data_IF_115648177264
#
_entry.id   IF_115648177264
#
_cell.length_a   1.000
_cell.length_b   1.000
_cell.length_c   1.000
_cell.angle_alpha   90.00
_cell.angle_beta   90.00
_cell.angle_gamma   90.00
#
_symmetry.space_group_name_H-M   'P 1'
#
loop_
_entity.id
_entity.type
_entity.pdbx_description
1 polymer ?
#
# COMPACT_ATOMS: atom_id res chain seq x y z
N UNK A 1 -26.96 -1.44 -6.32
CA UNK A 1 -25.88 -1.82 -7.37
C UNK A 1 -25.70 -3.51 -7.41
N UNK A 2 -25.38 -4.24 -7.93
CA UNK A 2 -24.96 -5.59 -8.12
C UNK A 2 -23.42 -5.38 -7.56
N UNK A 3 -23.07 -6.32 -6.36
CA UNK A 3 -21.82 -6.56 -5.73
C UNK A 3 -20.44 -6.82 -6.81
N UNK A 4 -20.72 -7.63 -7.74
CA UNK A 4 -20.04 -7.82 -8.81
C UNK A 4 -19.53 -6.46 -9.65
N UNK A 5 -20.23 -5.43 -9.85
CA UNK A 5 -19.66 -4.51 -10.62
C UNK A 5 -18.83 -3.54 -9.70
N UNK A 6 -19.30 -3.16 -8.34
CA UNK A 6 -18.39 -2.58 -7.48
C UNK A 6 -16.62 -3.64 -7.53
N UNK A 7 -16.50 -4.31 -7.22
CA UNK A 7 -15.31 -5.23 -7.47
C UNK A 7 -14.79 -4.68 -8.38
N UNK A 8 -15.48 -5.06 -9.87
CA UNK A 8 -14.70 -5.18 -11.00
C UNK A 8 -14.60 -3.61 -11.13
N UNK A 9 -15.15 -2.55 -10.59
CA UNK A 9 -14.52 -1.11 -10.70
C UNK A 9 -13.62 -1.15 -10.04
N UNK A 10 -13.58 -1.50 -8.93
CA UNK A 10 -12.10 -1.73 -7.91
C UNK A 10 -10.83 -1.96 -8.53
N UNK A 11 -11.28 -3.22 -9.34
CA UNK A 11 -9.89 -3.95 -9.82
C UNK A 11 -9.57 -3.37 -11.07
N UNK A 12 -10.29 -2.33 -12.03
CA UNK A 12 -10.33 -1.43 -13.06
C UNK A 12 -9.20 -0.30 -12.67
N UNK A 13 -9.97 0.44 -11.34
CA UNK A 13 -9.61 1.36 -11.23
C UNK A 13 -7.80 1.54 -10.39
N UNK A 14 -7.98 -0.04 -9.50
CA UNK A 14 -6.84 0.24 -8.77
C UNK A 14 -5.67 -0.38 -9.65
N UNK A 15 -6.05 -1.04 -10.67
CA UNK A 15 -4.84 -1.77 -11.82
C UNK A 15 -4.53 -0.68 -12.80
N UNK A 16 -5.46 0.37 -13.40
CA UNK A 16 -5.17 1.49 -14.11
C UNK A 16 -4.49 2.53 -12.87
N UNK A 17 -4.68 2.66 -11.93
CA UNK A 17 -3.55 3.31 -11.16
C UNK A 17 -2.40 3.01 -11.31
N UNK A 18 -1.78 1.68 -11.46
CA UNK A 18 -0.20 1.05 -10.94
C UNK A 18 0.06 1.17 -12.78
N UNK A 19 -0.71 1.28 -13.51
CA UNK A 19 -0.12 1.98 -15.23
C UNK A 19 0.10 3.04 -15.24
N UNK A 20 -0.85 3.90 -14.62
CA UNK A 20 -0.91 5.40 -15.11
C UNK A 20 0.22 6.14 -14.20
N UNK A 21 0.79 5.41 -12.61
CA UNK A 21 2.02 5.71 -12.03
C UNK A 21 3.25 5.27 -12.76
N UNK A 22 3.03 4.34 -13.20
CA UNK A 22 4.66 3.62 -13.79
C UNK A 22 4.70 4.36 -15.37
N UNK A 23 3.92 4.73 -15.77
CA UNK A 23 3.99 6.02 -17.30
C UNK A 23 4.81 7.06 -16.60
N UNK A 24 3.88 7.44 -15.74
CA UNK A 24 4.48 9.03 -15.41
C UNK A 24 5.98 8.88 -14.64
N UNK A 25 5.99 8.07 -14.02
CA UNK A 25 7.56 7.36 -13.21
C UNK A 25 8.22 7.34 -14.68
N UNK A 26 7.84 6.80 -15.83
CA UNK A 26 8.51 6.68 -17.30
C UNK A 26 9.73 7.47 -17.56
N UNK A 27 8.76 9.16 -17.39
CA UNK A 27 9.03 10.49 -17.95
C UNK A 27 9.81 11.04 -17.19
N UNK A 28 9.66 10.94 -15.81
CA UNK A 28 10.65 11.60 -14.88
C UNK A 28 12.18 10.98 -14.30
N UNK A 29 12.88 12.09 -14.00
CA UNK A 29 14.26 11.88 -13.33
C UNK A 29 13.67 10.45 -12.28
N UNK A 30 14.91 9.57 -12.58
CA UNK A 30 14.47 8.27 -11.16
C UNK A 30 14.24 8.72 -10.18
N UNK A 31 15.25 9.88 -9.50
CA UNK A 31 15.13 10.80 -8.77
C UNK A 31 13.65 11.52 -7.75
N UNK A 32 12.99 11.37 -8.83
CA UNK A 32 11.79 11.92 -8.51
C UNK A 32 10.35 10.69 -8.29
N UNK A 33 10.74 9.78 -8.73
CA UNK A 33 9.89 8.49 -9.28
C UNK A 33 9.30 8.08 -7.68
N UNK A 34 10.00 8.33 -6.47
CA UNK A 34 9.22 8.30 -5.27
C UNK A 34 8.46 9.13 -4.78
N UNK A 35 8.05 10.07 -5.58
CA UNK A 35 6.72 11.26 -5.42
C UNK A 35 5.89 10.34 -6.21
N UNK A 36 5.65 9.97 -7.56
CA UNK A 36 4.62 9.49 -7.91
C UNK A 36 4.16 7.68 -7.26
N UNK A 37 5.36 7.50 -7.09
CA UNK A 37 5.10 6.04 -6.19
C UNK A 37 4.20 6.17 -4.65
N UNK A 38 4.45 7.52 -4.00
CA UNK A 38 3.98 7.71 -2.82
C UNK A 38 2.86 8.12 -2.78
N UNK A 39 2.00 8.20 -3.64
CA UNK A 39 0.44 8.95 -4.11
C UNK A 39 -0.05 7.86 -3.38
N UNK A 40 -1.36 7.82 -2.62
CA UNK A 40 -1.98 6.83 -1.79
C UNK A 40 -3.04 6.25 -2.15
N UNK A 41 -3.07 6.24 -3.49
CA UNK A 41 -3.88 6.28 -4.92
C UNK A 41 -4.79 4.69 -4.35
N UNK A 42 -4.51 3.71 -4.02
CA UNK A 42 -5.12 2.17 -3.49
C UNK A 42 -5.78 2.78 -2.14
N UNK A 43 -5.07 3.76 -1.43
CA UNK A 43 -5.46 3.83 0.38
C UNK A 43 -7.09 4.65 -0.05
N UNK A 44 -6.58 6.02 -1.16
CA UNK A 44 -7.99 6.63 -1.20
C UNK A 44 -9.20 6.00 -2.33
N UNK A 45 -8.76 5.13 -2.94
CA UNK A 45 -9.68 4.35 -3.55
C UNK A 45 -10.83 3.06 -2.45
N UNK A 46 -9.28 2.31 -2.21
CA UNK A 46 -10.54 1.32 -0.71
C UNK A 46 -10.88 2.14 0.09
N UNK A 47 -10.71 3.29 0.63
CA UNK A 47 -11.74 4.36 1.18
C UNK A 47 -12.84 5.23 1.02
N UNK A 48 -13.06 4.99 -0.28
CA UNK A 48 -13.76 5.55 -1.11
C UNK A 48 -14.92 4.35 -1.30
N UNK A 49 -14.53 3.34 -1.77
CA UNK A 49 -15.65 1.82 -1.47
C UNK A 49 -15.67 1.67 -0.18
N UNK A 50 -15.04 1.63 0.73
CA UNK A 50 -14.98 1.67 2.39
C UNK A 50 -16.57 2.54 2.98
N UNK A 51 -16.41 3.59 2.11
CA UNK A 51 -16.88 4.47 2.88
C UNK A 51 -18.71 4.23 2.07
N UNK A 52 -18.74 4.14 0.82
CA UNK A 52 -19.95 3.63 0.19
C UNK A 52 -20.78 2.53 0.40
N UNK A 53 -20.02 1.86 1.07
CA UNK A 53 -20.40 -0.12 1.34
C UNK A 53 -20.62 -0.28 2.44
N UNK A 54 -20.13 0.52 3.62
CA UNK A 54 -19.75 0.37 5.01
C UNK A 54 -20.02 1.74 5.51
N UNK A 55 -20.11 2.57 5.08
CA UNK A 55 -20.36 3.91 5.89
C UNK A 55 -18.46 5.00 6.23
N UNK A 56 -19.53 6.20 6.97
CA UNK A 56 -18.32 6.73 7.34
C UNK A 56 -17.27 6.28 8.77
N UNK A 57 -18.32 5.65 9.25
CA UNK A 57 -17.25 5.06 10.86
C UNK A 57 -16.17 3.87 10.18
N UNK A 58 -17.19 2.99 9.49
CA UNK A 58 -15.63 1.80 9.20
C UNK A 58 -14.65 2.74 8.30
N UNK A 59 -14.72 3.79 7.41
CA UNK A 59 -14.04 4.48 6.59
C UNK A 59 -12.79 5.07 7.53
N UNK A 60 -13.35 5.64 8.69
CA UNK A 60 -12.92 6.63 9.52
C UNK A 60 -11.56 5.60 10.31
N UNK A 61 -12.27 4.33 10.89
CA UNK A 61 -11.16 3.02 11.57
C UNK A 61 -10.92 3.04 10.85
N UNK A 62 -10.59 2.16 9.49
CA UNK A 62 -9.59 2.09 9.06
C UNK A 62 -8.83 3.04 8.48
N UNK A 63 -8.79 4.25 7.95
CA UNK A 63 -7.77 5.52 8.16
C UNK A 63 -7.01 5.68 9.02
N UNK A 64 -7.76 5.62 10.85
CA UNK A 64 -6.44 5.82 11.94
C UNK A 64 -6.03 4.15 11.67
N UNK A 65 -6.43 3.10 11.65
CA UNK A 65 -5.64 2.13 11.79
C UNK A 65 -4.63 1.85 10.21
N UNK A 66 -4.96 2.61 9.13
CA UNK A 66 -4.02 2.54 8.04
C UNK A 66 -2.75 3.67 8.42
N UNK A 67 -2.89 4.70 9.28
CA UNK A 67 -1.94 5.85 9.24
C UNK A 67 -1.28 4.90 10.83
N UNK A 68 -1.15 3.81 11.39
CA UNK A 68 -0.32 3.13 12.01
C UNK A 68 0.54 2.07 11.38
N UNK A 69 0.25 1.69 10.48
CA UNK A 69 0.48 0.35 9.41
C UNK A 69 1.59 1.59 8.40
N UNK A 70 1.14 2.54 8.16
CA UNK A 70 2.05 3.45 7.46
C UNK A 70 3.56 3.18 8.03
N UNK A 71 3.33 3.26 9.17
CA UNK A 71 5.26 3.52 9.70
C UNK A 71 6.32 2.31 8.96
N UNK A 72 5.16 0.74 9.61
CA UNK A 72 5.26 -0.54 8.78
C UNK A 72 5.64 -0.32 7.38
N UNK A 73 5.36 0.34 6.21
CA UNK A 73 5.52 0.17 5.22
C UNK A 73 6.57 1.35 5.21
N UNK A 74 7.17 2.10 5.88
CA UNK A 74 8.42 2.83 5.63
C UNK A 74 9.93 1.91 6.33
N UNK A 75 9.31 0.84 7.52
CA UNK A 75 9.95 -0.04 7.25
C UNK A 75 10.45 -1.23 6.18
N UNK A 76 9.01 -1.60 5.53
CA UNK A 76 9.58 -2.24 4.33
C UNK A 76 10.23 -2.18 3.45
N UNK A 77 10.52 -0.91 3.21
CA UNK A 77 10.97 0.27 1.85
C UNK A 77 12.50 0.10 2.57
N UNK A 78 12.33 -0.15 3.69
CA UNK A 78 14.14 0.44 3.82
C UNK A 78 14.84 -0.65 3.79
N UNK A 79 14.23 -1.83 5.08
CA UNK A 79 14.48 -3.54 5.11
C UNK A 79 14.80 -3.87 3.38
N UNK A 80 13.95 -3.31 2.28
CA UNK A 80 13.51 -3.90 1.09
C UNK A 80 15.01 -3.34 0.16
N UNK A 81 15.43 -1.84 0.29
CA UNK A 81 16.39 -1.12 -0.51
C UNK A 81 17.67 -1.52 0.14
N UNK A 82 17.50 -1.85 1.88
CA UNK A 82 19.45 -2.72 2.44
C UNK A 82 19.44 -4.01 1.63
N UNK A 83 18.66 -4.77 2.03
CA UNK A 83 18.75 -6.40 1.19
C UNK A 83 18.97 -6.57 -0.25
N UNK A 84 18.50 -4.98 -0.73
CA UNK A 84 18.57 -5.15 -2.52
C UNK A 84 20.61 -5.03 -2.83
N UNK A 85 21.22 -4.54 -1.51
CA UNK A 85 22.96 -4.51 -2.12
C UNK A 85 23.12 -5.65 -1.48
N UNK A 86 22.71 -6.93 -0.88
CA UNK A 86 23.52 -7.86 -0.55
C UNK A 86 22.96 -9.42 -1.17
N UNK A 87 21.62 -9.23 -1.71
CA UNK A 87 20.99 -10.14 -2.26
C UNK A 87 20.27 -9.83 -3.20
N UNK A 88 19.83 -11.07 -3.91
CA UNK A 88 19.41 -10.87 -5.80
C UNK A 88 17.44 -9.80 -5.19
N UNK A 89 16.67 -9.44 -6.21
CA UNK A 89 15.69 -8.93 -6.12
C UNK A 89 14.44 -9.90 -5.42
N UNK A 90 14.41 -10.89 -5.86
CA UNK A 90 13.54 -11.86 -5.50
C UNK A 90 13.36 -12.24 -3.78
N UNK A 91 14.67 -12.37 -3.50
CA UNK A 91 14.73 -12.99 -1.87
C UNK A 91 14.25 -11.49 -1.49
N UNK A 92 15.43 -10.38 -1.40
CA UNK A 92 15.22 -9.27 -0.89
C UNK A 92 13.73 -9.07 -0.72
N UNK A 93 12.97 -8.88 -2.04
CA UNK A 93 11.10 -8.99 -1.92
C UNK A 93 10.92 -9.70 -0.50
N UNK A 94 11.15 -10.80 -0.73
CA UNK A 94 10.06 -12.01 0.35
C UNK A 94 10.98 -11.73 1.49
N UNK A 95 11.97 -11.50 2.18
CA UNK A 95 13.02 -11.50 3.27
C UNK A 95 11.93 -9.65 3.64
N UNK A 96 12.42 -8.81 3.00
CA UNK A 96 11.06 -7.89 3.45
C UNK A 96 10.04 -7.59 3.55
N UNK A 97 9.33 -8.57 3.05
CA UNK A 97 7.75 -8.90 2.80
C UNK A 97 7.72 -9.38 4.61
N UNK A 98 8.22 -10.40 4.48
CA UNK A 98 8.07 -11.93 5.56
C UNK A 98 8.39 -11.04 6.94
N UNK A 99 9.67 -10.19 7.15
CA UNK A 99 9.72 -9.35 8.21
C UNK A 99 9.23 -7.99 8.48
N UNK A 100 8.41 -7.26 7.64
CA UNK A 100 7.66 -6.13 7.51
C UNK A 100 5.99 -7.37 8.17
N UNK A 101 5.77 -8.09 7.31
CA UNK A 101 4.68 -8.79 8.25
C UNK A 101 4.61 -9.43 9.80
N UNK A 102 6.01 -9.85 10.19
CA UNK A 102 6.31 -9.88 11.41
C UNK A 102 6.07 -9.04 12.37
N UNK A 103 6.45 -7.91 11.98
CA UNK A 103 6.98 -6.50 12.69
C UNK A 103 5.28 -5.95 12.94
N UNK A 104 4.43 -5.38 11.77
CA UNK A 104 2.70 -5.23 11.91
C UNK A 104 2.35 -6.13 12.58
N UNK A 105 2.37 -7.59 13.02
CA UNK A 105 1.76 -8.74 14.03
C UNK A 105 1.94 -7.92 14.93
N UNK A 106 3.24 -7.88 15.38
CA UNK A 106 3.84 -7.33 17.02
C UNK A 106 3.58 -6.11 16.87
N UNK A 107 3.17 -5.13 16.14
CA UNK A 107 2.84 -3.94 16.63
C UNK A 107 1.38 -4.07 16.87
N UNK A 108 0.69 -5.02 15.97
CA UNK A 108 -1.04 -4.68 16.38
C UNK A 108 -0.79 -5.90 17.97
N UNK A 109 -0.28 -6.13 18.40
CA UNK A 109 -0.43 -7.54 19.54
C UNK A 109 -0.23 -6.25 20.80
N UNK A 110 0.74 -5.32 19.86
CA UNK A 110 1.68 -4.52 21.72
C UNK A 110 0.71 -3.13 21.77
N UNK A 111 -0.18 -2.66 20.78
CA UNK A 111 -1.01 -1.26 20.69
C UNK A 111 -2.30 -2.20 21.06
N UNK A 112 -2.99 -3.10 20.16
CA UNK A 112 -3.88 -3.79 20.41
C UNK A 112 -4.79 -2.93 19.64
N UNK A 113 -4.32 -2.99 18.67
CA UNK A 113 -5.04 -1.84 17.19
C UNK A 113 -6.35 -2.83 16.65
#
# INVERSE_FOLDING_TARGET
MNPIFYYILQFILGGASVIIITLIAKHIDPKYTGIAYALPVILILAVIFIYLNQGLEIAQKTLKSTFVYEFTLVYFVLAFYLFLQWINFWWALGIAFISWAIIATLIQLIFKL
#
